data_IF_232456921102
#
_entry.id   IF_232456921102
#
_cell.length_a   1.000
_cell.length_b   1.000
_cell.length_c   1.000
_cell.angle_alpha   90.00
_cell.angle_beta   90.00
_cell.angle_gamma   90.00
#
_symmetry.space_group_name_H-M   'P 1'
#
loop_
_entity.id
_entity.type
_entity.pdbx_description
1 polymer ?
#
# COMPACT_ATOMS: atom_id res chain seq x y z
N UNK A 1 35.19 2.57 -26.40
CA UNK A 1 35.46 0.56 -25.48
C UNK A 1 35.14 1.57 -24.31
N UNK A 2 34.02 1.11 -23.70
CA UNK A 2 33.22 -0.01 -23.02
C UNK A 2 32.08 0.38 -22.49
N UNK A 3 30.75 -0.13 -23.20
CA UNK A 3 30.31 -1.29 -22.53
C UNK A 3 28.78 -0.69 -22.08
N UNK A 4 27.36 -1.29 -23.00
CA UNK A 4 26.23 -1.16 -22.66
C UNK A 4 25.81 -1.86 -21.19
N UNK A 5 25.04 -1.05 -20.14
CA UNK A 5 24.04 -2.20 -19.60
C UNK A 5 22.87 -1.07 -20.09
N UNK A 6 22.28 -1.27 -20.65
CA UNK A 6 20.83 -1.59 -21.11
C UNK A 6 19.71 -2.73 -20.19
N UNK A 7 19.71 -2.32 -18.64
CA UNK A 7 18.98 -3.42 -18.04
C UNK A 7 17.52 -3.63 -18.95
N UNK A 8 17.54 -4.76 -19.87
CA UNK A 8 16.71 -5.03 -20.89
C UNK A 8 15.29 -5.62 -19.62
N UNK A 9 14.70 -4.61 -19.73
CA UNK A 9 13.36 -5.02 -18.90
C UNK A 9 12.63 -6.57 -19.33
N UNK A 10 12.40 -7.21 -18.74
CA UNK A 10 11.97 -8.43 -18.93
C UNK A 10 10.66 -8.60 -18.91
N UNK A 11 9.93 -8.09 -20.20
CA UNK A 11 8.42 -7.71 -20.34
C UNK A 11 8.17 -9.22 -20.67
N UNK A 12 7.71 -9.78 -19.74
CA UNK A 12 6.62 -11.30 -19.54
C UNK A 12 5.42 -11.27 -20.15
N UNK A 13 4.61 -11.72 -21.24
CA UNK A 13 3.43 -11.83 -21.23
C UNK A 13 2.54 -12.84 -20.95
N UNK A 14 2.78 -12.79 -19.82
CA UNK A 14 1.68 -13.49 -18.98
C UNK A 14 0.39 -12.80 -18.03
N UNK A 15 -0.74 -13.12 -17.60
CA UNK A 15 -1.35 -11.97 -17.47
C UNK A 15 -1.51 -12.13 -15.79
N UNK A 16 -0.32 -12.52 -15.22
CA UNK A 16 0.40 -12.28 -14.00
C UNK A 16 1.55 -11.24 -14.02
N UNK A 17 1.36 -10.23 -12.84
CA UNK A 17 2.01 -9.27 -12.58
C UNK A 17 2.82 -9.68 -11.45
N UNK A 18 4.83 -9.97 -12.13
CA UNK A 18 5.51 -10.27 -11.58
C UNK A 18 5.68 -9.57 -9.66
N UNK A 19 6.07 -10.23 -9.03
CA UNK A 19 6.13 -9.79 -7.51
C UNK A 19 6.91 -8.24 -7.54
N UNK A 20 8.25 -8.20 -8.24
CA UNK A 20 8.89 -6.82 -8.71
C UNK A 20 7.92 -6.05 -8.97
N UNK A 21 7.87 -6.09 -10.45
CA UNK A 21 6.69 -5.23 -11.13
C UNK A 21 5.34 -4.83 -10.43
N UNK A 22 4.86 -5.75 -9.31
CA UNK A 22 3.75 -5.59 -8.50
C UNK A 22 4.54 -4.39 -7.42
N UNK A 23 5.60 -4.45 -6.90
CA UNK A 23 6.06 -3.78 -5.47
C UNK A 23 6.72 -2.74 -6.21
N UNK A 24 6.94 -2.21 -7.30
CA UNK A 24 7.46 -1.19 -8.30
C UNK A 24 6.09 -0.12 -8.65
N UNK A 25 5.33 -0.91 -9.05
CA UNK A 25 3.89 -0.23 -9.72
C UNK A 25 3.40 0.26 -7.75
N UNK A 26 3.16 -0.51 -7.07
CA UNK A 26 2.80 0.27 -5.94
C UNK A 26 3.49 1.08 -5.19
N UNK A 27 5.02 1.18 -4.83
CA UNK A 27 5.66 1.91 -5.05
C UNK A 27 5.35 3.58 -5.87
N UNK A 28 5.30 3.49 -7.12
CA UNK A 28 4.72 4.45 -7.38
C UNK A 28 3.50 5.07 -7.52
N UNK A 29 2.31 4.46 -7.07
CA UNK A 29 1.31 4.88 -7.05
C UNK A 29 1.38 5.52 -5.52
N UNK A 30 1.84 4.68 -4.36
CA UNK A 30 2.21 4.70 -3.42
C UNK A 30 3.10 6.30 -2.57
N UNK A 31 3.77 7.14 -3.50
CA UNK A 31 4.73 7.76 -3.65
C UNK A 31 3.71 9.22 -4.21
N UNK A 32 3.46 8.82 -5.83
CA UNK A 32 2.41 9.88 -6.17
C UNK A 32 1.00 10.33 -5.01
N UNK A 33 0.62 9.32 -4.33
CA UNK A 33 -0.78 9.66 -3.25
C UNK A 33 0.30 10.22 -2.43
N UNK A 34 1.00 10.06 -1.70
CA UNK A 34 1.70 10.69 -0.68
C UNK A 34 1.85 12.00 -1.22
N UNK A 35 2.78 12.38 -1.68
CA UNK A 35 2.98 13.61 -2.37
C UNK A 35 1.65 14.30 -3.00
N UNK A 36 0.78 13.69 -3.90
CA UNK A 36 -0.57 14.87 -3.84
C UNK A 36 -1.27 14.94 -2.69
N UNK A 37 -1.63 14.35 -1.89
CA UNK A 37 -2.54 14.21 -0.52
C UNK A 37 -1.55 14.57 0.49
N UNK A 38 -0.43 14.70 0.85
CA UNK A 38 0.12 15.12 1.84
C UNK A 38 -0.32 16.61 2.67
N UNK A 39 -1.07 17.94 1.90
CA UNK A 39 -1.36 18.68 2.14
C UNK A 39 -2.88 19.17 2.61
N UNK A 40 -3.51 17.80 1.87
CA UNK A 40 -5.24 17.45 2.03
C UNK A 40 -5.40 17.29 3.44
N UNK A 41 -6.61 18.25 3.79
CA UNK A 41 -7.29 18.37 5.12
C UNK A 41 -8.54 17.72 5.31
N UNK A 42 -8.92 17.01 4.40
CA UNK A 42 -9.77 16.53 3.69
C UNK A 42 -9.68 14.79 3.36
N UNK A 43 -9.92 13.73 4.85
CA UNK A 43 -9.29 12.52 4.10
C UNK A 43 -10.29 11.84 3.15
N UNK A 44 -11.48 12.32 2.91
CA UNK A 44 -12.00 12.00 1.67
C UNK A 44 -11.42 12.12 0.38
N UNK A 45 -11.15 13.00 0.14
CA UNK A 45 -10.64 13.51 -1.37
C UNK A 45 -9.22 12.40 -0.97
N UNK A 46 -8.27 12.41 -0.03
CA UNK A 46 -7.40 11.74 -0.18
C UNK A 46 -7.33 10.33 -0.72
N UNK A 47 -8.56 9.75 -0.26
CA UNK A 47 -9.06 8.44 -0.67
C UNK A 47 -10.05 8.14 -1.87
N UNK A 48 -10.00 9.41 -2.09
CA UNK A 48 -10.98 9.65 -3.74
C UNK A 48 -9.78 9.50 -4.45
N UNK A 49 -8.74 9.91 -4.54
CA UNK A 49 -7.42 10.15 -5.08
C UNK A 49 -7.25 9.01 -6.16
N UNK A 50 -6.73 9.22 -7.11
CA UNK A 50 -6.71 7.70 -8.67
C UNK A 50 -5.49 7.22 -8.33
N UNK A 51 -4.31 7.47 -7.67
CA UNK A 51 -3.22 6.60 -7.19
C UNK A 51 -3.80 5.67 -6.09
N UNK A 52 -4.85 6.13 -5.25
CA UNK A 52 -5.16 5.54 -4.23
C UNK A 52 -6.10 4.05 -4.54
N UNK A 53 -6.88 4.74 -5.57
CA UNK A 53 -8.02 3.73 -6.07
C UNK A 53 -7.15 2.68 -7.04
N UNK A 54 -6.17 2.67 -7.17
CA UNK A 54 -5.52 2.13 -8.51
C UNK A 54 -4.91 1.10 -7.02
N UNK A 55 -4.23 1.29 -6.16
CA UNK A 55 -3.60 0.88 -5.22
C UNK A 55 -4.55 -0.31 -4.31
N UNK A 56 -5.80 0.36 -4.43
CA UNK A 56 -6.78 -0.72 -3.96
C UNK A 56 -7.27 -1.84 -4.92
N UNK A 57 -7.22 -1.13 -6.38
CA UNK A 57 -7.47 -2.48 -7.16
C UNK A 57 -6.53 -3.24 -7.19
N UNK A 58 -5.14 -2.83 -6.95
CA UNK A 58 -4.24 -4.28 -6.97
C UNK A 58 -4.73 -5.31 -6.19
N UNK A 59 -5.63 -5.31 -5.48
CA UNK A 59 -6.36 -6.16 -4.62
C UNK A 59 -5.12 -7.06 -3.18
N UNK A 60 -5.61 -7.85 -3.41
CA UNK A 60 -4.47 -8.68 -1.16
C UNK A 60 -3.07 -8.94 -2.02
N UNK A 61 -2.13 -9.34 -2.84
CA UNK A 61 -0.93 -9.03 -3.45
C UNK A 61 0.04 -8.18 -2.90
N UNK A 62 -0.79 -6.69 -2.66
CA UNK A 62 0.12 -5.50 -2.19
C UNK A 62 -0.72 -5.30 -0.65
N UNK A 63 -1.51 -5.97 -0.11
CA UNK A 63 -1.45 -5.84 1.40
C UNK A 63 0.00 -6.20 1.74
N UNK A 64 0.78 -6.83 1.83
CA UNK A 64 2.36 -6.99 2.62
C UNK A 64 2.51 -5.92 2.34
N UNK A 65 2.48 -5.09 1.61
CA UNK A 65 3.58 -3.98 1.08
C UNK A 65 3.26 -2.75 1.62
N UNK A 66 1.69 -2.64 1.82
CA UNK A 66 0.89 -1.65 2.43
C UNK A 66 1.35 -1.93 4.12
N UNK A 67 1.40 -3.06 4.38
CA UNK A 67 1.84 -3.09 6.19
C UNK A 67 2.92 -2.80 6.09
N UNK A 68 3.93 -3.15 5.50
CA UNK A 68 5.52 -2.56 5.27
C UNK A 68 5.48 -1.16 4.72
N UNK A 69 5.06 -0.24 4.02
CA UNK A 69 4.89 0.77 4.17
C UNK A 69 4.62 1.87 5.53
N UNK A 70 3.66 1.20 5.83
CA UNK A 70 2.41 1.67 7.32
C UNK A 70 3.76 1.38 8.60
N UNK A 71 4.51 0.32 8.63
CA UNK A 71 5.63 0.33 9.16
C UNK A 71 6.49 1.51 9.01
N UNK A 72 7.04 1.45 8.07
CA UNK A 72 8.00 2.69 8.14
C UNK A 72 7.80 3.58 7.82
N UNK A 73 7.00 4.41 7.03
CA UNK A 73 6.69 5.69 6.73
C UNK A 73 5.14 6.23 7.58
N UNK A 74 4.50 5.28 8.28
CA UNK A 74 3.17 5.77 8.95
C UNK A 74 2.31 5.89 7.82
N UNK A 75 1.24 6.90 8.17
CA UNK A 75 0.18 7.17 7.25
C UNK A 75 -1.43 6.48 7.31
N UNK A 76 -2.44 7.21 6.76
CA UNK A 76 -3.93 6.65 6.67
C UNK A 76 -3.88 5.39 5.64
N UNK A 77 -3.38 4.06 5.70
CA UNK A 77 -3.00 3.49 4.84
C UNK A 77 -4.44 1.90 5.51
N UNK A 78 -4.76 2.31 6.68
CA UNK A 78 -5.82 1.80 7.01
C UNK A 78 -7.29 1.71 6.49
N UNK A 79 -7.61 2.66 5.85
CA UNK A 79 -8.45 2.69 4.79
C UNK A 79 -8.15 1.78 3.62
N UNK A 80 -7.33 1.75 3.21
CA UNK A 80 -6.73 0.60 1.97
C UNK A 80 -6.65 -0.92 2.36
N UNK A 81 -6.56 -0.93 3.35
CA UNK A 81 -6.19 -2.49 4.23
C UNK A 81 -7.49 -3.03 4.29
N UNK A 82 -8.20 -2.46 4.98
CA UNK A 82 -9.72 -2.89 4.86
C UNK A 82 -10.62 -2.72 3.95
N UNK A 83 -10.37 -1.70 2.59
CA UNK A 83 -11.20 -2.24 1.44
C UNK A 83 -10.68 -3.16 0.72
N UNK A 84 -9.07 -4.00 0.63
CA UNK A 84 -8.94 -5.16 0.09
C UNK A 84 -8.90 -5.98 0.89
N UNK A 85 -8.71 -5.92 2.31
CA UNK A 85 -9.32 -7.34 2.85
C UNK A 85 -10.45 -7.81 3.79
N UNK A 86 -11.08 -6.57 3.43
CA UNK A 86 -12.54 -6.51 4.16
C UNK A 86 -12.55 -7.17 5.28
N UNK A 87 -11.42 -7.11 6.49
CA UNK A 87 -10.48 -7.44 8.05
C UNK A 87 -10.87 -5.85 8.50
N UNK A 88 -11.35 -5.54 9.84
CA UNK A 88 -10.97 -4.64 10.43
C UNK A 88 -10.70 -5.10 12.33
N UNK A 89 -9.11 -5.54 12.48
CA UNK A 89 -8.72 -5.45 13.86
C UNK A 89 -8.86 -4.51 14.88
N UNK A 90 -8.99 -3.17 14.32
CA UNK A 90 -8.81 -2.10 15.18
C UNK A 90 -10.19 -2.08 16.30
N UNK A 91 -9.73 -2.25 17.77
CA UNK A 91 -10.98 -1.99 18.32
C UNK A 91 -11.16 -0.77 18.62
N UNK A 92 -12.91 -0.40 18.65
CA UNK A 92 -13.38 0.32 19.15
C UNK A 92 -13.02 1.54 19.71
N UNK A 93 -12.32 1.51 21.27
CA UNK A 93 -12.00 2.28 21.83
C UNK A 93 -10.62 2.61 21.00
N UNK A 94 -9.68 2.31 19.89
CA UNK A 94 -9.45 2.59 19.47
C UNK A 94 -9.62 3.59 18.41
N UNK A 95 -10.33 4.05 18.30
CA UNK A 95 -11.00 4.57 17.19
C UNK A 95 -10.36 5.97 17.63
N UNK A 96 -9.53 6.95 16.44
CA UNK A 96 -9.11 7.91 16.76
C UNK A 96 -7.48 8.08 17.30
N UNK A 97 -6.90 6.59 17.80
CA UNK A 97 -5.90 6.50 18.07
C UNK A 97 -4.98 5.94 16.67
N UNK A 98 -3.99 7.17 15.68
CA UNK A 98 -3.52 6.27 15.01
C UNK A 98 -2.36 5.90 15.13
N UNK A 99 -1.91 5.50 16.18
CA UNK A 99 -0.46 4.64 16.63
C UNK A 99 -1.25 3.02 16.89
N UNK A 100 -2.55 2.88 17.75
CA UNK A 100 -2.84 2.09 18.33
C UNK A 100 -3.30 1.18 17.01
N UNK A 101 -4.07 2.19 15.97
CA UNK A 101 -4.63 1.56 15.05
C UNK A 101 -3.77 0.88 13.69
N UNK A 102 -2.34 1.75 13.80
CA UNK A 102 -1.29 1.43 13.07
C UNK A 102 -0.77 -0.14 13.68
N UNK A 103 -0.91 -0.36 15.06
CA UNK A 103 -0.43 -1.73 15.75
C UNK A 103 -1.39 -2.53 15.33
N UNK A 104 -2.67 -2.49 15.56
CA UNK A 104 -3.79 -3.50 15.64
C UNK A 104 -3.63 -3.98 13.94
N UNK A 105 -3.37 -3.15 12.59
CA UNK A 105 -2.87 -3.88 11.63
C UNK A 105 -1.97 -4.33 11.33
N UNK A 106 -0.74 -3.99 11.96
CA UNK A 106 0.34 -4.64 11.94
C UNK A 106 0.33 -5.92 12.60
N UNK A 107 0.09 -6.21 13.77
CA UNK A 107 -0.55 -7.24 14.82
C UNK A 107 -1.44 -8.02 13.83
N UNK A 108 -2.21 -7.55 13.26
CA UNK A 108 -3.52 -8.56 11.81
C UNK A 108 -2.51 -9.12 10.82
N UNK A 109 -1.28 -8.48 10.21
CA UNK A 109 -0.23 -8.59 9.10
C UNK A 109 0.47 -9.79 9.92
N UNK A 110 0.76 -9.99 11.23
CA UNK A 110 1.93 -11.08 11.57
C UNK A 110 1.20 -12.10 11.96
N UNK A 111 -0.29 -11.79 12.27
CA UNK A 111 -0.82 -13.29 12.49
C UNK A 111 -1.59 -13.56 11.48
N UNK A 112 -1.69 -13.27 10.45
CA UNK A 112 -2.08 -13.47 8.80
C UNK A 112 -0.87 -13.92 7.72
N UNK A 113 0.47 -13.68 8.22
CA UNK A 113 1.56 -14.31 7.38
C UNK A 113 1.71 -13.08 6.16
N UNK A 114 1.45 -12.12 6.64
CA UNK A 114 1.20 -10.91 5.74
C UNK A 114 2.62 -10.05 5.89
N UNK A 115 3.16 -10.26 6.96
CA UNK A 115 4.53 -9.12 7.06
C UNK A 115 5.60 -9.97 7.52
#
# INVERSE_FOLDING_TARGET
MQETTTTIRHRQPDGRIRVQELADRFGELAEQWEHETWMLSNTDQALAHPAYKAIVKLGDPVVPLILKRMQTRGGHWYHALHAITKANPVHPADHGNVAAIQQAWLRWGRDHGRI
#
